data_IF_019902419162
#
_entry.id   IF_019902419162
#
_cell.length_a   1.000
_cell.length_b   1.000
_cell.length_c   1.000
_cell.angle_alpha   90.00
_cell.angle_beta   90.00
_cell.angle_gamma   90.00
#
_symmetry.space_group_name_H-M   'P 1'
#
loop_
_entity.id
_entity.type
_entity.pdbx_description
1 polymer ?
#
# COMPACT_ATOMS: atom_id res chain seq x y z
N UNK A 1 36.42 -35.47 54.35
CA UNK A 1 36.14 -33.90 54.64
C UNK A 1 36.21 -33.72 52.80
N UNK A 2 35.05 -33.82 51.75
CA UNK A 2 33.62 -33.70 51.45
C UNK A 2 33.45 -32.11 51.20
N UNK A 3 33.58 -31.44 49.83
CA UNK A 3 32.86 -30.57 49.26
C UNK A 3 32.97 -30.20 48.11
N UNK A 4 31.86 -31.26 47.26
CA UNK A 4 31.17 -30.47 46.40
C UNK A 4 31.47 -29.80 44.76
N UNK A 5 31.37 -30.63 43.97
CA UNK A 5 30.58 -30.30 42.86
C UNK A 5 29.75 -29.11 42.62
N UNK A 6 29.29 -28.85 41.69
CA UNK A 6 28.75 -27.55 40.44
C UNK A 6 29.13 -27.17 39.84
N UNK A 7 29.13 -26.54 38.99
CA UNK A 7 28.20 -26.67 37.53
C UNK A 7 28.07 -25.72 36.45
N UNK A 8 28.22 -26.46 35.37
CA UNK A 8 27.21 -25.59 34.12
C UNK A 8 28.48 -24.66 33.67
N UNK A 9 28.91 -25.24 32.26
CA UNK A 9 28.84 -24.26 31.46
C UNK A 9 27.77 -23.45 31.06
N UNK A 10 27.44 -22.31 30.61
CA UNK A 10 26.76 -21.97 28.89
C UNK A 10 27.60 -20.71 28.80
N UNK A 11 28.40 -20.77 27.44
CA UNK A 11 28.75 -20.58 26.70
C UNK A 11 27.29 -19.54 25.85
N UNK A 12 27.71 -18.13 26.09
CA UNK A 12 27.81 -17.67 24.50
C UNK A 12 26.16 -17.19 23.66
N UNK A 13 25.71 -16.16 23.05
CA UNK A 13 25.33 -15.27 22.41
C UNK A 13 23.48 -16.01 22.59
N UNK A 14 22.86 -15.37 23.01
CA UNK A 14 21.40 -15.00 22.76
C UNK A 14 21.48 -13.84 22.35
N UNK A 15 22.34 -13.28 21.13
CA UNK A 15 21.95 -11.70 20.00
C UNK A 15 20.40 -11.93 19.43
N UNK A 16 19.96 -10.61 19.93
CA UNK A 16 18.81 -9.97 19.02
C UNK A 16 17.64 -10.64 19.06
N UNK A 17 16.79 -10.41 20.17
CA UNK A 17 15.22 -10.44 19.95
C UNK A 17 15.25 -8.79 18.85
N UNK A 18 15.75 -9.29 17.44
CA UNK A 18 15.03 -8.09 16.31
C UNK A 18 14.40 -9.53 15.36
N UNK A 19 13.12 -9.26 15.01
CA UNK A 19 12.14 -10.26 14.65
C UNK A 19 12.84 -10.67 13.15
N UNK A 20 13.44 -11.54 13.12
CA UNK A 20 13.77 -12.29 11.04
C UNK A 20 12.67 -12.12 10.86
N UNK A 21 11.72 -11.78 10.75
CA UNK A 21 10.60 -12.05 9.24
C UNK A 21 11.22 -12.96 8.37
N UNK A 22 10.52 -14.27 8.08
CA UNK A 22 10.65 -14.63 7.08
C UNK A 22 10.95 -14.62 5.38
N UNK A 23 11.87 -15.17 5.23
CA UNK A 23 11.99 -14.57 3.80
C UNK A 23 10.69 -14.72 2.95
N UNK A 24 9.60 -14.86 3.07
CA UNK A 24 8.24 -15.07 2.75
C UNK A 24 7.39 -14.18 3.21
N UNK A 25 7.27 -13.62 4.59
CA UNK A 25 6.67 -12.23 4.69
C UNK A 25 7.34 -11.18 4.50
N UNK A 26 8.82 -11.12 3.99
CA UNK A 26 9.41 -10.65 3.28
C UNK A 26 8.69 -9.81 1.82
N UNK A 27 8.14 -10.89 1.36
CA UNK A 27 8.19 -11.36 -0.31
C UNK A 27 6.85 -10.57 -0.10
N UNK A 28 5.77 -11.08 0.45
CA UNK A 28 4.14 -10.90 0.91
C UNK A 28 4.03 -9.08 1.05
N UNK A 29 4.55 -9.18 2.07
CA UNK A 29 5.22 -7.26 2.01
C UNK A 29 5.66 -6.57 1.17
N UNK A 30 6.36 -7.49 -0.13
CA UNK A 30 7.07 -6.28 -0.93
C UNK A 30 5.92 -6.09 -2.14
N UNK A 31 5.48 -7.66 -2.19
CA UNK A 31 4.35 -7.71 -3.00
C UNK A 31 2.84 -6.38 -2.58
N UNK A 32 2.82 -6.22 -1.86
CA UNK A 32 1.84 -5.16 -0.84
C UNK A 32 2.58 -3.90 -1.20
N UNK A 33 3.37 -3.72 -0.88
CA UNK A 33 3.83 -2.43 -0.97
C UNK A 33 3.92 -2.03 -2.36
N UNK A 34 3.96 -3.05 -3.20
CA UNK A 34 4.42 -2.53 -4.77
C UNK A 34 2.71 -2.38 -5.21
N UNK A 35 2.10 -3.23 -4.64
CA UNK A 35 0.61 -3.05 -5.61
C UNK A 35 0.03 -1.78 -4.90
N UNK A 36 0.46 -1.05 -3.45
CA UNK A 36 0.31 -0.02 -3.04
C UNK A 36 0.74 1.33 -3.36
N UNK A 37 2.19 1.35 -4.04
CA UNK A 37 2.84 1.93 -4.81
C UNK A 37 2.16 2.55 -6.45
N UNK A 38 1.66 1.26 -6.21
CA UNK A 38 0.64 0.70 -8.11
C UNK A 38 -0.25 1.81 -7.99
N UNK A 39 -0.88 1.51 -6.65
CA UNK A 39 -2.49 1.99 -6.42
C UNK A 39 -2.34 3.60 -6.58
N UNK A 40 -1.41 4.03 -5.69
CA UNK A 40 -1.33 6.02 -5.68
C UNK A 40 -0.89 5.97 -6.68
N UNK A 41 0.05 5.61 -8.03
CA UNK A 41 0.55 6.15 -9.21
C UNK A 41 -1.25 6.80 -9.85
N UNK A 42 -2.34 5.49 -9.64
CA UNK A 42 -3.06 5.29 -10.70
C UNK A 42 -3.88 6.54 -9.50
N UNK A 43 -4.40 6.92 -8.65
CA UNK A 43 -5.09 7.83 -7.88
C UNK A 43 -4.68 9.39 -8.19
N UNK A 44 -3.28 9.78 -7.98
CA UNK A 44 -2.27 10.93 -8.55
C UNK A 44 -3.00 10.98 -9.93
N UNK A 45 -2.50 9.69 -11.16
CA UNK A 45 -2.90 9.86 -12.55
C UNK A 45 -4.61 10.33 -12.36
N UNK A 46 -5.41 10.15 -12.00
CA UNK A 46 -7.00 10.40 -12.10
C UNK A 46 -7.36 11.97 -11.11
N UNK A 47 -6.28 11.92 -10.54
CA UNK A 47 -6.70 13.23 -9.76
C UNK A 47 -6.06 14.89 -10.67
N UNK A 48 -5.17 14.18 -11.20
CA UNK A 48 -4.28 14.82 -12.11
C UNK A 48 -4.99 15.42 -13.25
N UNK A 49 -5.67 14.37 -13.95
CA UNK A 49 -6.67 14.88 -15.17
C UNK A 49 -7.94 15.47 -15.19
N UNK A 50 -8.37 15.03 -13.64
CA UNK A 50 -9.29 15.57 -13.44
C UNK A 50 -9.58 17.26 -12.92
N UNK A 51 -8.33 17.10 -12.52
CA UNK A 51 -8.21 18.59 -12.25
C UNK A 51 -7.68 19.44 -13.28
N UNK A 52 -7.12 18.58 -14.61
CA UNK A 52 -6.93 19.59 -16.09
C UNK A 52 -8.38 19.38 -16.89
N UNK A 53 -9.04 18.47 -16.20
CA UNK A 53 -10.69 18.78 -17.24
C UNK A 53 -11.04 20.06 -16.36
N UNK A 54 -11.51 19.81 -14.64
CA UNK A 54 -11.66 21.53 -14.07
C UNK A 54 -10.96 22.76 -14.64
N UNK A 55 -9.73 22.82 -14.94
CA UNK A 55 -9.10 24.01 -15.23
C UNK A 55 -9.19 24.15 -16.88
N UNK A 56 -9.60 23.48 -17.64
CA UNK A 56 -10.48 23.61 -18.91
C UNK A 56 -11.53 24.17 -19.28
N UNK A 57 -12.24 24.38 -18.19
CA UNK A 57 -13.39 25.03 -18.50
C UNK A 57 -13.34 26.80 -18.92
N UNK A 58 -13.93 26.95 -20.29
CA UNK A 58 -13.57 28.26 -20.48
C UNK A 58 -14.56 29.50 -19.75
N UNK A 59 -15.52 28.73 -19.26
CA UNK A 59 -16.64 29.61 -18.75
C UNK A 59 -16.30 30.27 -17.12
N UNK A 60 -14.75 29.75 -16.58
CA UNK A 60 -14.20 30.20 -15.77
C UNK A 60 -14.68 29.96 -14.49
N UNK A 61 -13.47 29.37 -13.51
CA UNK A 61 -13.82 29.20 -12.26
C UNK A 61 -14.85 30.22 -11.16
N UNK A 62 -15.58 29.46 -10.34
CA UNK A 62 -16.38 30.60 -9.54
C UNK A 62 -15.38 31.29 -8.67
N UNK A 63 -15.86 32.39 -7.43
CA UNK A 63 -14.91 33.10 -6.51
C UNK A 63 -14.90 32.01 -5.66
N UNK A 64 -15.12 30.73 -5.58
CA UNK A 64 -14.26 29.38 -4.60
C UNK A 64 -13.22 28.82 -4.93
N UNK A 65 -12.72 29.15 -6.89
CA UNK A 65 -11.90 27.95 -7.47
C UNK A 65 -12.68 27.15 -8.23
N UNK A 66 -14.11 26.76 -7.78
CA UNK A 66 -14.86 25.38 -8.61
C UNK A 66 -14.86 25.74 -10.21
N UNK A 67 -15.17 24.47 -10.82
CA UNK A 67 -15.49 24.96 -12.57
C UNK A 67 -17.07 25.38 -12.23
N UNK A 68 -17.19 26.36 -13.23
CA UNK A 68 -18.52 26.84 -13.04
C UNK A 68 -19.37 25.29 -13.95
N UNK A 69 -19.23 24.66 -14.86
CA UNK A 69 -20.47 24.08 -15.42
C UNK A 69 -20.26 22.45 -14.87
N UNK A 70 -21.62 22.30 -14.33
CA UNK A 70 -22.16 21.28 -14.05
C UNK A 70 -21.71 19.66 -14.64
N UNK A 71 -21.38 19.80 -15.65
CA UNK A 71 -20.99 18.68 -16.45
C UNK A 71 -19.57 18.75 -17.01
N UNK A 72 -18.72 19.65 -16.55
CA UNK A 72 -17.54 19.53 -16.25
C UNK A 72 -16.60 18.80 -14.84
N UNK A 73 -17.68 19.16 -13.60
CA UNK A 73 -17.27 18.82 -12.49
C UNK A 73 -18.05 17.08 -12.44
N UNK A 74 -19.13 16.66 -12.99
CA UNK A 74 -19.64 15.35 -12.97
C UNK A 74 -18.68 14.91 -14.44
N UNK A 75 -17.97 15.16 -14.94
CA UNK A 75 -16.73 14.50 -15.76
C UNK A 75 -15.63 14.04 -15.18
N UNK A 76 -14.99 15.18 -14.32
CA UNK A 76 -13.68 15.21 -13.15
C UNK A 76 -13.93 14.46 -12.28
N UNK A 77 -15.08 14.33 -11.24
CA UNK A 77 -15.56 13.27 -10.69
C UNK A 77 -15.90 11.73 -11.23
N UNK A 78 -16.16 11.68 -12.10
CA UNK A 78 -16.00 10.35 -13.08
C UNK A 78 -15.02 9.84 -13.24
N UNK A 79 -13.87 10.68 -13.34
CA UNK A 79 -12.34 10.11 -13.60
C UNK A 79 -11.73 9.93 -12.79
N UNK A 80 -12.08 10.42 -11.06
CA UNK A 80 -11.50 10.19 -9.62
C UNK A 80 -12.41 9.03 -9.71
N UNK A 81 -13.68 9.05 -9.63
CA UNK A 81 -14.14 7.76 -8.91
C UNK A 81 -13.56 6.11 -10.16
N UNK A 82 -13.26 6.42 -11.61
CA UNK A 82 -13.06 5.64 -11.94
C UNK A 82 -11.41 4.61 -11.58
N UNK A 83 -10.22 6.02 -11.26
CA UNK A 83 -9.08 5.69 -10.54
C UNK A 83 -9.09 5.16 -9.53
N UNK A 84 -10.11 5.69 -8.77
CA UNK A 84 -10.36 4.83 -7.21
C UNK A 84 -10.53 3.13 -7.26
N UNK A 85 -11.67 3.53 -8.61
CA UNK A 85 -12.13 1.65 -8.63
C UNK A 85 -11.28 0.61 -9.10
N UNK A 86 -9.95 1.36 -9.76
CA UNK A 86 -9.01 0.77 -10.79
C UNK A 86 -7.98 0.71 -9.35
N UNK A 87 -7.71 1.84 -9.00
CA UNK A 87 -6.80 1.42 -7.42
C UNK A 87 -6.85 0.45 -6.58
N UNK A 88 -8.23 0.58 -6.20
CA UNK A 88 -8.84 -0.94 -5.08
C UNK A 88 -8.83 -2.15 -5.51
N UNK A 89 -8.77 -2.48 -7.21
CA UNK A 89 -9.02 -3.45 -7.43
C UNK A 89 -7.05 -3.81 -7.63
N UNK A 90 -5.88 -3.13 -8.05
CA UNK A 90 -4.99 -3.77 -7.75
C UNK A 90 -4.53 -3.75 -6.54
N UNK A 91 -4.94 -3.16 -5.36
CA UNK A 91 -4.39 -3.04 -3.79
C UNK A 91 -5.02 -4.90 -3.88
N UNK A 92 -6.58 -4.96 -3.86
CA UNK A 92 -7.18 -5.96 -3.56
C UNK A 92 -6.66 -7.01 -4.14
N UNK A 93 -5.73 -6.82 -5.38
CA UNK A 93 -5.22 -8.49 -6.22
C UNK A 93 -3.99 -8.27 -5.64
N UNK A 94 -2.74 -7.28 -4.80
CA UNK A 94 -1.49 -6.96 -4.34
C UNK A 94 -1.89 -8.70 -2.86
N UNK A 95 -2.78 -8.05 -2.26
CA UNK A 95 -2.99 -8.38 -1.00
C UNK A 95 -3.82 -10.10 -1.21
N UNK A 96 -4.69 -10.22 -2.04
CA UNK A 96 -4.59 -11.64 -2.49
C UNK A 96 -3.59 -12.51 -2.67
N UNK A 97 -2.81 -11.63 -3.68
CA UNK A 97 -1.74 -12.56 -4.10
C UNK A 97 -0.38 -12.59 -2.48
N UNK A 98 -0.01 -11.74 -1.72
CA UNK A 98 0.87 -11.75 -0.74
C UNK A 98 -0.07 -12.89 0.30
N UNK A 99 -0.95 -12.44 0.32
CA UNK A 99 -1.80 -13.84 1.26
C UNK A 99 -1.84 -15.42 0.55
N UNK A 100 -1.83 -15.38 -0.43
CA UNK A 100 -0.93 -17.00 -1.07
C UNK A 100 -0.02 -17.20 -1.47
N UNK A 101 1.21 -16.61 -1.12
CA UNK A 101 2.31 -16.18 -0.73
C UNK A 101 2.71 -16.99 1.03
N UNK A 102 2.19 -16.48 1.79
CA UNK A 102 2.04 -16.35 3.10
C UNK A 102 1.31 -17.79 3.25
N UNK A 103 0.43 -18.00 2.76
CA UNK A 103 -0.50 -19.43 3.13
C UNK A 103 0.26 -20.36 2.25
N UNK A 104 1.57 -20.42 1.59
CA UNK A 104 2.38 -21.04 1.44
C UNK A 104 3.52 -21.52 2.36
N UNK A 105 3.39 -21.20 3.33
CA UNK A 105 4.72 -21.16 3.95
C UNK A 105 4.17 -22.10 5.36
N UNK A 106 2.80 -22.05 5.57
CA UNK A 106 2.03 -22.78 6.53
C UNK A 106 0.84 -24.12 6.01
N UNK A 107 1.43 -24.99 5.14
CA UNK A 107 0.02 -25.83 4.48
C UNK A 107 -1.14 -26.11 5.49
#
# INVERSE_FOLDING_TARGET
MKTAQLLTGLALLGLTVGCTESPTDQRADAIRSQSDEAAEDVRETGDAVAEEIREADPAGENILNEAKTDVVEETADAVEAAAEDQAEAIEKAGEEKADAVEASENP
#
